data_IF_226936158076
#
_entry.id   IF_226936158076
#
_cell.length_a   1.000
_cell.length_b   1.000
_cell.length_c   1.000
_cell.angle_alpha   90.00
_cell.angle_beta   90.00
_cell.angle_gamma   90.00
#
_symmetry.space_group_name_H-M   'P 1'
#
loop_
_entity.id
_entity.type
_entity.pdbx_description
1 polymer ?
#
# COMPACT_ATOMS: atom_id res chain seq x y z
N UNK A 1 -15.61 13.15 -0.19
CA UNK A 1 -14.85 12.20 -0.05
C UNK A 1 -14.82 12.04 -1.30
N UNK A 2 -13.17 12.00 -1.99
CA UNK A 2 -12.32 11.82 -3.35
C UNK A 2 -12.44 10.28 -3.00
N UNK A 3 -13.51 9.73 -4.12
CA UNK A 3 -12.84 8.53 -3.83
C UNK A 3 -11.92 7.95 -4.78
N UNK A 4 -10.35 7.86 -4.72
CA UNK A 4 -9.11 7.54 -5.23
C UNK A 4 -9.84 6.18 -6.06
N UNK A 5 -9.05 6.36 -7.28
CA UNK A 5 -8.99 4.32 -7.87
C UNK A 5 -8.03 4.09 -7.30
N UNK A 6 -7.88 2.89 -7.49
CA UNK A 6 -6.40 1.93 -7.34
C UNK A 6 -5.27 2.60 -8.29
N UNK A 7 -6.01 2.76 -9.38
CA UNK A 7 -4.77 3.13 -10.56
C UNK A 7 -4.13 4.69 -10.10
N UNK A 8 -4.84 5.61 -9.99
CA UNK A 8 -4.88 6.78 -8.99
C UNK A 8 -3.87 6.65 -8.13
N UNK A 9 -4.11 5.97 -6.91
CA UNK A 9 -3.76 5.82 -6.01
C UNK A 9 -1.87 5.14 -6.20
N UNK A 10 -1.89 4.06 -7.13
CA UNK A 10 -0.63 3.41 -7.59
C UNK A 10 0.58 4.18 -8.13
N UNK A 11 -0.38 4.93 -9.23
CA UNK A 11 -0.08 6.73 -9.64
C UNK A 11 0.57 7.27 -8.70
N UNK A 12 0.55 8.04 -7.62
CA UNK A 12 0.35 8.95 -6.85
C UNK A 12 1.91 8.20 -5.98
N UNK A 13 1.55 6.90 -5.50
CA UNK A 13 3.12 6.13 -4.76
C UNK A 13 4.28 6.09 -6.22
N UNK A 14 3.72 5.92 -7.00
CA UNK A 14 5.13 5.91 -8.05
C UNK A 14 5.64 7.36 -8.13
N UNK A 15 4.76 8.22 -8.34
CA UNK A 15 5.18 9.53 -8.41
C UNK A 15 6.28 10.05 -7.42
N UNK A 16 5.70 9.62 -6.14
CA UNK A 16 6.49 10.13 -4.82
C UNK A 16 7.23 9.58 -4.83
N UNK A 17 8.03 8.04 -5.23
CA UNK A 17 8.97 7.62 -5.08
C UNK A 17 10.02 8.00 -6.12
N UNK A 18 9.90 8.16 -7.31
CA UNK A 18 10.71 8.93 -8.47
C UNK A 18 10.71 10.46 -7.96
N UNK A 19 9.98 10.97 -7.79
CA UNK A 19 10.67 12.91 -7.06
C UNK A 19 11.12 12.73 -6.07
N UNK A 20 11.42 11.21 -5.49
CA UNK A 20 12.03 11.42 -3.60
C UNK A 20 10.99 12.05 -2.72
N UNK A 21 9.78 11.99 -3.05
CA UNK A 21 8.97 12.53 -2.13
C UNK A 21 8.39 11.65 -0.68
N UNK A 22 9.57 11.12 0.12
CA UNK A 22 9.22 10.17 1.49
C UNK A 22 8.49 10.86 2.35
N UNK A 23 8.04 11.43 2.64
CA UNK A 23 6.92 12.06 3.56
C UNK A 23 6.01 11.72 2.91
N UNK A 24 5.71 11.94 1.65
CA UNK A 24 4.60 11.79 0.97
C UNK A 24 3.73 10.49 0.61
N UNK A 25 4.76 9.73 0.30
CA UNK A 25 4.95 8.20 0.09
C UNK A 25 4.60 7.74 1.11
N UNK A 26 4.90 7.72 2.50
CA UNK A 26 4.90 7.33 3.75
C UNK A 26 3.22 7.95 4.63
N UNK A 27 2.87 8.83 4.07
CA UNK A 27 1.19 9.08 4.02
C UNK A 27 0.54 8.27 3.49
N UNK A 28 0.83 7.90 1.94
CA UNK A 28 0.06 7.16 1.61
C UNK A 28 0.14 5.87 2.01
N UNK A 29 0.84 5.13 3.07
CA UNK A 29 1.24 3.60 3.51
C UNK A 29 0.55 3.90 4.78
N UNK A 30 0.49 5.15 5.54
CA UNK A 30 0.02 5.35 6.67
C UNK A 30 -1.63 4.93 6.79
N UNK A 31 -1.48 3.74 7.83
CA UNK A 31 -3.15 4.42 8.70
C UNK A 31 -4.12 5.10 8.64
N UNK A 32 -3.32 6.08 9.05
CA UNK A 32 -3.96 7.37 9.41
C UNK A 32 -4.60 8.35 8.57
N UNK A 33 -4.10 8.23 7.25
CA UNK A 33 -4.42 8.56 5.91
C UNK A 33 -5.64 7.58 5.62
N UNK A 34 -6.90 9.06 5.11
CA UNK A 34 -8.16 8.62 5.07
C UNK A 34 -8.84 7.61 4.03
N UNK A 35 -7.48 7.38 3.03
CA UNK A 35 -7.44 6.03 1.78
C UNK A 35 -7.94 4.38 2.77
N UNK A 36 -7.17 4.35 4.32
CA UNK A 36 -7.64 2.78 4.38
C UNK A 36 -8.92 2.71 4.49
N UNK A 37 -10.00 3.93 5.07
CA UNK A 37 -11.31 3.32 4.22
C UNK A 37 -12.43 3.69 3.34
N UNK A 38 -11.28 3.68 2.21
CA UNK A 38 -11.74 3.17 1.02
C UNK A 38 -12.30 1.97 -0.06
N UNK A 39 -13.35 1.69 0.08
CA UNK A 39 -13.86 0.01 -0.54
C UNK A 39 -13.23 -0.33 -1.76
N UNK A 40 -12.49 0.80 -2.38
CA UNK A 40 -12.09 0.52 -3.80
C UNK A 40 -10.72 0.32 -3.63
N UNK A 41 -9.79 0.10 -2.69
CA UNK A 41 -8.39 0.05 -2.27
C UNK A 41 -8.17 -1.46 -0.89
N UNK A 42 -9.77 -1.64 -0.48
CA UNK A 42 -9.30 -2.81 0.39
C UNK A 42 -10.01 -4.14 -0.78
N UNK A 43 -8.79 -4.16 -1.27
CA UNK A 43 -8.58 -5.81 -2.48
C UNK A 43 -8.03 -6.79 -1.39
N UNK A 44 -8.48 -7.58 -1.89
CA UNK A 44 -7.85 -9.22 -1.70
C UNK A 44 -6.80 -9.80 -2.17
N UNK A 45 -6.71 -9.13 -3.07
CA UNK A 45 -5.62 -9.92 -4.17
C UNK A 45 -5.10 -8.94 -5.23
N UNK A 46 -4.09 -7.74 -4.69
CA UNK A 46 -3.63 -6.18 -5.31
C UNK A 46 -2.36 -6.25 -5.78
N UNK A 47 -1.60 -7.86 -5.59
CA UNK A 47 -0.48 -8.12 -6.49
C UNK A 47 -0.48 -7.97 -8.06
N UNK A 48 -0.69 -8.35 -8.73
CA UNK A 48 -0.92 -8.40 -10.35
C UNK A 48 -0.87 -6.72 -10.62
N UNK A 49 -1.59 -5.97 -9.69
CA UNK A 49 -1.65 -4.28 -10.30
C UNK A 49 -0.25 -3.94 -9.48
N UNK A 50 -0.50 -4.05 -8.65
CA UNK A 50 0.62 -3.04 -7.47
C UNK A 50 2.41 -3.66 -9.10
N UNK A 51 2.28 -5.03 -9.42
CA UNK A 51 3.87 -5.16 -10.48
C UNK A 51 3.23 -4.21 -11.89
N UNK A 52 2.39 -4.48 -11.74
CA UNK A 52 2.35 -3.52 -13.29
C UNK A 52 2.85 -2.04 -13.37
N UNK A 53 2.76 -1.58 -12.02
CA UNK A 53 3.37 0.11 -11.88
C UNK A 53 4.41 0.49 -10.95
N UNK A 54 4.34 -0.58 -9.96
CA UNK A 54 5.53 -0.58 -8.80
C UNK A 54 6.77 -1.73 -9.25
N UNK A 55 7.70 -1.12 -9.29
CA UNK A 55 8.93 -1.91 -8.96
C UNK A 55 9.83 -2.69 -7.41
N UNK A 56 9.84 -3.65 -7.76
CA UNK A 56 10.38 -4.30 -6.53
C UNK A 56 11.05 -3.34 -5.98
N UNK A 57 11.20 -3.53 -3.97
CA UNK A 57 10.65 -3.81 -3.90
C UNK A 57 8.87 -3.45 -3.35
N UNK A 58 8.63 -2.28 -4.26
CA UNK A 58 7.01 -1.35 -3.52
C UNK A 58 6.31 -1.79 -4.05
N UNK A 59 6.36 -2.98 -4.94
CA UNK A 59 4.96 -3.63 -5.44
C UNK A 59 5.01 -4.29 -4.12
N UNK A 60 6.07 -4.97 -3.81
CA UNK A 60 5.04 -5.93 -2.61
C UNK A 60 5.20 -5.63 -1.66
N UNK A 61 5.51 -3.93 -1.20
CA UNK A 61 5.07 -3.66 -0.02
C UNK A 61 3.97 -2.80 -0.15
N UNK A 62 3.03 -2.31 -1.34
CA UNK A 62 2.52 -1.53 -1.36
C UNK A 62 0.95 -2.54 -1.58
N UNK A 63 1.43 -3.85 -2.18
CA UNK A 63 0.65 -4.84 -2.08
C UNK A 63 0.32 -5.44 -0.67
N UNK A 64 1.48 -5.70 0.06
CA UNK A 64 1.36 -6.04 1.39
C UNK A 64 0.31 -5.09 2.26
N UNK A 65 0.44 -3.36 2.42
CA UNK A 65 -0.66 -2.55 2.71
C UNK A 65 -1.89 -2.33 2.17
N UNK A 66 -2.23 -2.68 0.86
CA UNK A 66 -3.62 -2.89 0.67
C UNK A 66 -4.51 -4.27 1.09
N UNK A 67 -3.30 -5.24 1.13
CA UNK A 67 -4.00 -6.26 1.96
C UNK A 67 -4.60 -6.23 3.13
N UNK A 68 -3.86 -5.58 3.87
CA UNK A 68 -3.12 -5.30 5.31
C UNK A 68 -4.80 -4.27 5.62
N UNK A 69 -5.13 -3.02 4.93
CA UNK A 69 -6.23 -2.41 4.90
C UNK A 69 -7.60 -3.12 4.76
N UNK A 70 -7.17 -4.04 3.66
CA UNK A 70 -8.81 -5.17 3.48
C UNK A 70 -8.70 -5.83 4.68
N UNK A 71 -8.00 -6.73 4.97
CA UNK A 71 -8.02 -7.44 6.97
C UNK A 71 -8.29 -6.50 7.84
N UNK A 72 -8.12 -5.04 7.93
CA UNK A 72 -8.35 -4.54 8.84
C UNK A 72 -10.12 -4.39 8.62
N UNK A 73 -10.23 -3.76 7.57
CA UNK A 73 -11.70 -3.76 7.21
C UNK A 73 -12.82 -4.79 7.40
N UNK A 74 -12.26 -6.07 7.43
CA UNK A 74 -12.58 -7.54 7.45
C UNK A 74 -12.81 -7.73 9.01
N UNK A 75 -12.29 -7.10 10.25
CA UNK A 75 -11.65 -6.92 11.42
C UNK A 75 -10.83 -8.76 11.67
N UNK A 76 -9.97 -8.99 10.59
CA UNK A 76 -8.82 -9.68 10.75
C UNK A 76 -7.87 -9.05 10.75
N UNK A 77 -7.55 -9.25 12.15
CA UNK A 77 -6.37 -8.23 13.02
C UNK A 77 -5.33 -8.86 12.36
N UNK A 78 -5.45 -10.40 13.42
CA UNK A 78 -4.39 -11.47 12.75
C UNK A 78 -3.43 -11.46 11.61
N UNK A 79 -4.35 -11.51 10.51
CA UNK A 79 -3.87 -11.52 9.13
C UNK A 79 -3.34 -10.06 8.78
N UNK A 80 -4.41 -9.04 9.38
CA UNK A 80 -3.62 -7.28 9.10
C UNK A 80 -1.97 -7.15 9.73
N UNK A 81 -1.93 -8.01 10.85
CA UNK A 81 -0.52 -8.20 11.81
C UNK A 81 0.49 -8.62 10.67
N UNK A 82 -0.03 -9.86 10.16
CA UNK A 82 0.78 -10.02 9.39
C UNK A 82 1.42 -9.15 7.86
N UNK A 83 0.28 -9.04 7.23
CA UNK A 83 0.72 -7.92 6.05
C UNK A 83 1.34 -6.73 6.77
N UNK A 84 0.86 -6.18 7.66
CA UNK A 84 2.01 -5.40 8.02
C UNK A 84 3.18 -5.09 8.67
N UNK A 85 3.51 -6.60 8.87
CA UNK A 85 5.10 -6.91 9.29
C UNK A 85 5.88 -7.22 7.63
N UNK A 86 4.87 -7.37 6.75
CA UNK A 86 5.38 -7.60 5.07
C UNK A 86 5.80 -6.52 4.77
N UNK A 87 5.13 -5.07 4.91
CA UNK A 87 5.19 -3.72 4.51
C UNK A 87 6.49 -3.35 4.70
N UNK A 88 7.11 -3.60 6.61
CA UNK A 88 7.79 -3.17 6.94
C UNK A 88 9.50 -4.09 6.60
N UNK A 89 9.46 -5.19 6.21
CA UNK A 89 10.18 -6.75 5.19
C UNK A 89 9.99 -6.13 3.93
N UNK A 90 9.23 -5.51 3.45
CA UNK A 90 9.54 -4.89 2.27
C UNK A 90 10.27 -3.98 2.20
N UNK A 91 10.04 -2.88 2.87
CA UNK A 91 10.64 -1.71 2.93
C UNK A 91 11.89 -1.74 3.20
N UNK A 92 12.59 -2.51 4.26
CA UNK A 92 13.96 -2.76 4.83
C UNK A 92 15.02 -3.15 3.22
N UNK A 93 13.77 -3.50 2.65
CA UNK A 93 14.73 -4.62 1.13
C UNK A 93 15.03 -3.14 0.27
N UNK A 94 14.32 -1.95 0.18
CA UNK A 94 14.68 -0.98 -0.58
C UNK A 94 16.40 -0.05 -0.41
N UNK A 95 16.92 -0.85 1.20
CA UNK A 95 18.06 0.00 1.35
C UNK A 95 19.29 -1.18 1.32
N UNK A 96 18.82 -2.36 0.45
CA UNK A 96 20.06 -3.33 0.33
C UNK A 96 20.33 -3.79 -0.88
#
# INVERSE_FOLDING_TARGET
MAHITINQYLQQIYEAIDNHEGTFCAELLSFKHPHVANPRLQLPSPEEKCQQVLEPPYDEMVAAHLRCTYAVANHDFVEAYKFQTLVVQSFLRAFQ
#
